data_IF_692422721984
#
_entry.id   IF_692422721984
#
_cell.length_a   1.000
_cell.length_b   1.000
_cell.length_c   1.000
_cell.angle_alpha   90.00
_cell.angle_beta   90.00
_cell.angle_gamma   90.00
#
_symmetry.space_group_name_H-M   'P 1'
#
loop_
_entity.id
_entity.type
_entity.pdbx_description
1 polymer ?
#
# COMPACT_ATOMS: atom_id res chain seq x y z
N UNK A 1 33.25 -0.58 32.11
CA UNK A 1 32.83 -1.11 30.83
C UNK A 1 31.08 -0.52 30.85
N UNK A 2 31.26 0.56 29.60
CA UNK A 2 30.31 2.10 29.42
C UNK A 2 29.63 0.52 28.10
N UNK A 3 28.58 0.21 28.00
CA UNK A 3 27.70 0.20 26.59
C UNK A 3 27.71 1.61 26.05
N UNK A 4 28.30 1.59 24.03
CA UNK A 4 27.87 2.50 23.67
C UNK A 4 26.30 2.46 23.21
N UNK A 5 26.12 3.87 22.39
CA UNK A 5 24.83 4.65 21.95
C UNK A 5 24.36 3.55 20.98
N UNK A 6 22.93 3.20 21.33
CA UNK A 6 22.32 2.65 19.92
C UNK A 6 21.71 3.25 19.23
N UNK A 7 22.44 4.51 18.15
CA UNK A 7 21.88 5.63 18.00
C UNK A 7 21.52 5.42 15.86
N UNK A 8 21.82 3.94 15.64
CA UNK A 8 21.19 3.88 13.97
C UNK A 8 20.16 3.45 13.61
N UNK A 9 18.70 2.93 14.22
CA UNK A 9 17.72 2.76 14.04
C UNK A 9 16.45 3.88 13.79
N UNK A 10 16.93 5.22 14.62
CA UNK A 10 15.74 6.13 14.48
C UNK A 10 15.95 7.17 13.15
N UNK A 11 17.52 7.38 12.77
CA UNK A 11 17.46 8.35 11.98
C UNK A 11 16.93 7.73 10.37
N UNK A 12 17.32 6.06 9.84
CA UNK A 12 16.82 5.76 9.41
C UNK A 12 15.39 5.77 8.57
N UNK A 13 14.76 5.78 9.71
CA UNK A 13 13.12 5.83 9.95
C UNK A 13 12.67 6.86 9.61
N UNK A 14 13.12 7.99 9.92
CA UNK A 14 12.55 9.61 9.57
C UNK A 14 13.08 10.16 7.79
N UNK A 15 13.73 9.44 7.09
CA UNK A 15 14.56 9.72 5.88
C UNK A 15 13.72 8.39 4.96
N UNK A 16 13.88 7.44 5.75
CA UNK A 16 12.37 6.73 4.69
C UNK A 16 10.40 7.37 4.13
N UNK A 17 10.42 7.89 5.35
CA UNK A 17 9.23 8.65 5.47
C UNK A 17 9.00 10.02 5.20
N UNK A 18 10.19 10.64 5.26
CA UNK A 18 10.55 12.03 4.38
C UNK A 18 10.82 11.42 2.97
N UNK A 19 11.22 10.60 2.63
CA UNK A 19 11.57 10.37 0.86
C UNK A 19 10.15 10.28 0.21
N UNK A 20 9.22 9.28 1.09
CA UNK A 20 7.81 8.38 0.61
C UNK A 20 6.63 9.72 0.90
N UNK A 21 7.17 10.39 0.96
CA UNK A 21 6.04 11.76 1.51
C UNK A 21 6.31 12.93 0.70
N UNK A 22 7.64 13.36 0.57
CA UNK A 22 8.02 14.06 -0.49
C UNK A 22 7.67 13.49 -2.66
N UNK A 23 8.23 12.43 -2.27
CA UNK A 23 8.20 11.35 -3.65
C UNK A 23 6.64 11.49 -4.02
N UNK A 24 5.44 11.06 -2.72
CA UNK A 24 4.46 10.89 -2.98
C UNK A 24 3.74 12.17 -3.38
N UNK A 25 4.22 13.62 -2.34
CA UNK A 25 3.94 14.66 -2.72
C UNK A 25 3.85 15.14 -4.21
N UNK A 26 5.41 15.14 -4.70
CA UNK A 26 5.64 15.65 -6.27
C UNK A 26 5.00 14.92 -7.43
N UNK A 27 4.45 13.51 -6.91
CA UNK A 27 3.84 12.83 -8.18
C UNK A 27 2.70 13.35 -8.12
N UNK A 28 2.13 13.26 -7.37
CA UNK A 28 0.08 13.66 -7.09
C UNK A 28 0.20 15.18 -7.41
N UNK A 29 0.89 16.09 -6.94
CA UNK A 29 0.50 17.61 -7.27
C UNK A 29 1.42 18.01 -7.92
N UNK A 30 2.05 17.62 -9.04
CA UNK A 30 3.16 18.19 -10.25
C UNK A 30 2.40 16.87 -11.52
N UNK A 31 2.49 15.71 -11.43
CA UNK A 31 2.71 15.29 -12.45
C UNK A 31 1.10 15.08 -12.48
N UNK A 32 -0.04 15.23 -11.46
CA UNK A 32 -1.48 14.21 -11.35
C UNK A 32 -2.21 15.25 -11.51
N UNK A 33 -1.69 16.49 -10.59
CA UNK A 33 -2.95 17.63 -10.34
C UNK A 33 -3.80 17.77 -9.31
N UNK A 34 -3.16 16.62 -8.24
CA UNK A 34 -4.38 16.54 -7.36
C UNK A 34 -3.37 17.03 -5.86
N UNK A 35 -4.18 18.27 -5.71
CA UNK A 35 -3.92 18.66 -4.79
C UNK A 35 -4.72 18.52 -2.68
N UNK A 36 -5.10 16.91 -3.30
CA UNK A 36 -5.32 16.55 -1.73
C UNK A 36 -4.87 15.74 -0.89
N UNK A 37 -4.08 16.62 0.42
CA UNK A 37 -3.22 16.90 1.30
C UNK A 37 -3.53 15.32 2.28
N UNK A 38 -4.35 15.33 2.48
CA UNK A 38 -4.93 13.85 3.12
C UNK A 38 -4.83 12.47 2.85
N UNK A 39 -4.98 12.64 1.39
CA UNK A 39 -5.08 11.25 0.21
C UNK A 39 -3.67 11.41 0.08
N UNK A 40 -2.67 12.13 0.02
CA UNK A 40 -1.57 12.11 -0.37
C UNK A 40 -1.21 11.53 1.15
N UNK A 41 -0.79 12.15 2.28
CA UNK A 41 -0.46 11.87 2.95
C UNK A 41 -1.00 10.51 3.80
N UNK A 42 -2.11 9.97 3.35
CA UNK A 42 -2.70 8.73 3.47
C UNK A 42 -1.80 7.67 2.98
N UNK A 43 -1.58 7.84 1.37
CA UNK A 43 -0.88 7.12 0.60
C UNK A 43 0.44 7.22 0.84
N UNK A 44 1.44 7.88 1.40
CA UNK A 44 2.43 7.90 1.75
C UNK A 44 2.73 7.20 3.20
N UNK A 45 2.04 6.80 4.27
CA UNK A 45 1.30 6.30 5.46
C UNK A 45 1.85 5.11 4.56
N UNK A 46 0.73 4.93 3.89
CA UNK A 46 0.53 3.32 3.47
C UNK A 46 1.51 2.83 2.96
N UNK A 47 1.71 3.19 1.85
CA UNK A 47 3.52 2.71 1.33
C UNK A 47 4.08 2.56 2.20
N UNK A 48 4.79 3.20 3.32
CA UNK A 48 5.69 3.14 3.92
C UNK A 48 5.24 1.52 4.94
N UNK A 49 4.39 1.51 5.57
CA UNK A 49 3.67 0.35 6.18
C UNK A 49 3.62 -1.07 5.36
N UNK A 50 3.46 -0.70 3.91
CA UNK A 50 3.90 -2.29 3.17
C UNK A 50 5.06 -2.34 2.75
N UNK A 51 5.81 -1.37 2.76
CA UNK A 51 7.62 -1.52 2.12
C UNK A 51 8.32 -2.15 3.21
N UNK A 52 7.70 -2.06 5.06
CA UNK A 52 7.95 -2.37 6.11
C UNK A 52 7.59 -4.09 6.19
N UNK A 53 6.07 -4.31 5.80
CA UNK A 53 5.56 -5.69 5.66
C UNK A 53 6.28 -6.16 4.51
N UNK A 54 6.14 -5.78 3.36
CA UNK A 54 7.29 -6.95 2.80
C UNK A 54 8.38 -6.88 3.11
N UNK A 55 9.30 -6.39 3.86
CA UNK A 55 10.62 -6.14 4.08
C UNK A 55 10.81 -7.65 5.50
N UNK A 56 9.57 -7.12 5.96
CA UNK A 56 9.64 -8.68 7.21
C UNK A 56 8.85 -9.73 6.41
N UNK A 57 7.99 -9.69 5.83
CA UNK A 57 6.91 -10.89 5.20
C UNK A 57 8.68 -11.91 3.58
N UNK A 58 8.93 -11.38 3.80
CA UNK A 58 10.06 -12.43 2.64
C UNK A 58 10.47 -13.98 3.42
N UNK A 59 9.56 -13.96 4.33
CA UNK A 59 9.09 -15.96 4.72
C UNK A 59 8.31 -16.20 4.01
N UNK A 60 8.52 -16.24 2.46
CA UNK A 60 7.27 -17.12 1.26
C UNK A 60 6.85 -18.08 1.94
N UNK A 61 5.69 -19.22 1.67
CA UNK A 61 5.51 -20.41 1.86
C UNK A 61 5.86 -21.51 0.73
N UNK A 62 6.65 -22.50 1.56
CA UNK A 62 7.37 -23.58 0.83
C UNK A 62 6.99 -23.41 -0.57
N UNK A 63 5.91 -23.01 -0.93
CA UNK A 63 5.48 -23.25 -2.87
C UNK A 63 5.44 -21.50 -2.93
N UNK A 64 6.17 -20.90 -2.45
CA UNK A 64 6.80 -19.72 -3.14
C UNK A 64 5.97 -18.17 -3.52
N UNK A 65 4.46 -19.08 -2.78
CA UNK A 65 3.25 -17.26 -2.69
C UNK A 65 3.54 -17.01 -2.01
N UNK A 66 3.02 -15.43 -1.54
CA UNK A 66 2.98 -14.39 -0.39
C UNK A 66 1.94 -14.78 0.64
N UNK A 67 2.11 -14.49 1.59
CA UNK A 67 1.62 -15.26 2.96
C UNK A 67 0.17 -14.60 3.25
N UNK A 68 -0.04 -14.16 1.83
CA UNK A 68 -1.93 -13.43 2.60
C UNK A 68 -2.46 -13.27 0.74
N UNK A 69 -3.38 -14.42 1.02
CA UNK A 69 -4.25 -14.27 -0.46
C UNK A 69 -5.75 -12.84 -0.02
N UNK A 70 -5.90 -12.16 -0.91
CA UNK A 70 -6.93 -11.49 -1.08
C UNK A 70 -8.47 -12.40 -0.72
N UNK A 71 -8.65 -13.33 -1.01
CA UNK A 71 -9.68 -14.44 -0.89
C UNK A 71 -10.30 -14.85 0.68
N UNK A 72 -8.89 -15.13 1.39
CA UNK A 72 -9.29 -14.86 3.08
C UNK A 72 -9.01 -14.14 3.27
N UNK A 73 -8.80 -12.69 3.40
CA UNK A 73 -9.10 -11.63 3.78
C UNK A 73 -10.61 -11.50 3.75
N UNK A 74 -11.73 -11.08 2.64
CA UNK A 74 -12.73 -10.94 2.46
C UNK A 74 -13.46 -11.78 3.18
N UNK A 75 -13.17 -13.51 3.38
CA UNK A 75 -13.96 -14.36 3.96
C UNK A 75 -14.23 -14.05 5.00
N UNK A 76 -12.87 -13.13 5.76
CA UNK A 76 -12.41 -12.81 7.57
C UNK A 76 -13.39 -11.65 7.70
N UNK A 77 -13.66 -10.60 7.15
CA UNK A 77 -14.13 -9.79 7.00
C UNK A 77 -15.64 -9.61 6.68
N UNK A 78 -16.47 -10.70 5.93
CA UNK A 78 -17.76 -11.13 6.29
C UNK A 78 -18.02 -11.43 7.67
N UNK A 79 -17.08 -12.24 8.80
CA UNK A 79 -17.32 -12.44 9.73
C UNK A 79 -16.79 -11.33 10.82
N UNK A 80 -16.78 -10.34 10.33
CA UNK A 80 -16.56 -9.06 11.24
C UNK A 80 -17.83 -8.15 11.27
N UNK A 81 -17.61 -7.41 12.77
CA UNK A 81 -18.83 -6.36 12.60
C UNK A 81 -17.86 -4.70 13.44
N UNK A 82 -18.65 -4.29 13.10
CA UNK A 82 -18.75 -2.67 13.65
C UNK A 82 -17.05 -2.69 13.43
N UNK A 83 -15.91 -1.64 14.06
CA UNK A 83 -14.66 -1.13 14.32
C UNK A 83 -13.96 -2.43 13.31
N UNK A 84 -14.05 -3.58 13.83
CA UNK A 84 -13.08 -4.70 13.41
C UNK A 84 -12.78 -4.94 11.83
N UNK A 85 -14.78 -4.81 11.13
CA UNK A 85 -15.02 -4.97 9.82
C UNK A 85 -14.76 -3.93 9.34
N UNK A 86 -14.62 -2.66 9.72
CA UNK A 86 -13.94 -1.38 9.22
C UNK A 86 -12.67 -1.72 8.93
N UNK A 87 -11.74 -1.73 10.21
CA UNK A 87 -10.09 -2.18 9.64
C UNK A 87 -9.70 -3.60 9.05
N UNK A 88 -10.68 -4.70 8.38
CA UNK A 88 -10.49 -5.39 7.91
C UNK A 88 -10.68 -5.30 6.59
N UNK A 89 -11.54 -4.32 6.13
CA UNK A 89 -12.08 -3.66 4.82
C UNK A 89 -10.73 -2.68 4.36
N UNK A 90 -10.29 -1.65 5.24
CA UNK A 90 -9.47 -0.67 5.11
C UNK A 90 -8.22 -1.54 4.59
N UNK A 91 -8.03 -2.28 5.23
CA UNK A 91 -6.73 -3.42 5.33
C UNK A 91 -6.81 -4.22 3.50
N UNK A 92 -7.79 -4.57 3.54
CA UNK A 92 -7.88 -5.55 2.01
C UNK A 92 -8.01 -4.04 0.52
N UNK A 93 -8.37 -2.46 1.07
CA UNK A 93 -8.61 -1.95 0.42
C UNK A 93 -6.76 -1.43 0.15
N UNK A 94 -6.17 -1.23 1.25
CA UNK A 94 -4.65 -0.76 1.38
C UNK A 94 -3.80 -2.11 0.37
N UNK A 95 -4.22 -2.94 0.72
CA UNK A 95 -3.74 -4.40 0.11
C UNK A 95 -3.52 -4.37 -1.64
N UNK A 96 -4.51 -4.20 -1.71
CA UNK A 96 -4.57 -4.10 -3.52
C UNK A 96 -4.33 -3.04 -3.47
N UNK A 97 -4.59 -1.84 -2.93
CA UNK A 97 -4.28 -0.65 -3.80
C UNK A 97 -2.49 -0.62 -3.91
N UNK A 98 -2.04 -0.91 -2.86
CA UNK A 98 -0.60 -1.02 -2.74
C UNK A 98 -0.17 -1.99 -4.28
N UNK A 99 -0.87 -3.67 -4.22
CA UNK A 99 -0.09 -4.21 -5.23
C UNK A 99 -0.94 -3.78 -6.59
N UNK A 100 -1.57 -2.85 -6.82
CA UNK A 100 -2.34 -2.42 -8.10
C UNK A 100 -1.52 -1.71 -8.71
N UNK A 101 -1.27 -0.97 -7.79
CA UNK A 101 0.07 0.24 -7.81
C UNK A 101 1.65 0.09 -8.05
N UNK A 102 2.01 -0.61 -6.80
CA UNK A 102 3.34 -1.42 -7.21
C UNK A 102 3.74 -2.08 -8.00
N UNK A 103 2.93 -3.38 -8.14
CA UNK A 103 3.31 -4.19 -8.37
C UNK A 103 2.62 -5.34 -9.70
N UNK A 104 1.65 -4.48 -10.34
CA UNK A 104 0.45 -4.67 -11.42
C UNK A 104 1.05 -5.81 -12.29
N UNK A 105 2.64 -6.24 -12.19
CA UNK A 105 2.58 -7.62 -13.24
C UNK A 105 3.07 -8.53 -12.69
N UNK A 106 2.56 -8.52 -11.17
CA UNK A 106 2.58 -9.65 -10.20
C UNK A 106 1.60 -10.08 -10.21
N UNK A 107 0.42 -9.38 -10.48
CA UNK A 107 -0.65 -9.78 -10.34
C UNK A 107 -1.03 -10.49 -11.48
N UNK A 108 -0.92 -9.89 -12.76
CA UNK A 108 -1.40 -10.60 -13.96
C UNK A 108 -0.83 -12.01 -14.32
N UNK A 109 0.29 -12.44 -12.84
CA UNK A 109 0.54 -13.91 -13.23
C UNK A 109 0.11 -14.82 -12.00
N UNK A 110 -0.97 -14.02 -11.52
CA UNK A 110 -1.43 -14.98 -10.72
C UNK A 110 -2.51 -15.82 -11.26
N UNK A 111 -2.40 -16.97 -11.69
CA UNK A 111 -3.38 -17.94 -12.03
C UNK A 111 -4.46 -18.47 -10.89
N UNK A 112 -5.74 -18.50 -11.50
CA UNK A 112 -7.03 -18.90 -10.97
C UNK A 112 -6.57 -20.74 -10.25
N UNK A 113 -5.61 -21.73 -11.00
CA UNK A 113 -5.30 -22.77 -10.99
C UNK A 113 -4.11 -23.02 -9.67
N UNK A 114 -3.93 -21.80 -9.12
CA UNK A 114 -2.51 -21.90 -8.58
C UNK A 114 -2.97 -21.31 -7.16
N UNK A 115 -4.13 -20.29 -7.28
CA UNK A 115 -4.63 -19.30 -6.02
C UNK A 115 -6.37 -18.60 -6.71
N UNK A 116 -6.73 -18.91 -4.97
CA UNK A 116 -8.07 -18.17 -5.58
C UNK A 116 -8.16 -16.88 -5.86
N UNK A 117 -7.11 -15.83 -5.61
CA UNK A 117 -7.05 -14.50 -5.85
C UNK A 117 -6.77 -14.44 -7.47
N UNK A 118 -6.45 -15.85 -8.36
CA UNK A 118 -6.75 -15.43 -9.89
C UNK A 118 -7.91 -15.63 -10.52
N UNK A 119 -9.12 -15.59 -9.68
CA UNK A 119 -10.45 -15.01 -10.18
C UNK A 119 -11.22 -13.42 -9.42
N UNK A 120 -9.91 -12.87 -8.56
CA UNK A 120 -10.24 -11.74 -8.19
C UNK A 120 -10.12 -10.24 -8.94
N UNK A 121 -10.30 -9.46 -9.31
CA UNK A 121 -10.26 -8.04 -9.80
C UNK A 121 -9.80 -7.39 -8.74
N UNK A 122 -8.30 -7.07 -8.42
CA UNK A 122 -7.64 -6.40 -7.32
C UNK A 122 -8.22 -4.97 -7.27
N UNK A 123 -8.71 -4.32 -8.01
CA UNK A 123 -9.47 -3.15 -8.27
C UNK A 123 -10.18 -2.86 -8.02
N UNK A 124 -11.80 -3.40 -8.63
CA UNK A 124 -12.43 -3.80 -8.00
C UNK A 124 -12.71 -4.20 -6.58
N UNK A 125 -12.27 -5.34 -6.12
CA UNK A 125 -12.14 -5.48 -4.45
C UNK A 125 -11.71 -4.19 -3.76
N UNK A 126 -10.42 -3.69 -4.00
CA UNK A 126 -10.26 -2.55 -3.47
C UNK A 126 -10.82 -1.34 -3.06
N UNK A 127 -11.71 -0.90 -4.05
CA UNK A 127 -12.95 -0.12 -4.32
C UNK A 127 -13.82 -0.40 -3.09
N UNK A 128 -14.44 -2.00 -3.26
CA UNK A 128 -15.06 -1.87 -2.56
C UNK A 128 -14.88 -2.14 -1.17
N UNK A 129 -13.97 -2.91 -0.56
CA UNK A 129 -13.51 -2.51 0.51
C UNK A 129 -13.12 -1.03 1.32
N UNK A 130 -13.15 -0.10 0.39
CA UNK A 130 -12.91 1.27 1.09
C UNK A 130 -14.17 1.86 0.94
N UNK A 131 -15.11 1.70 -0.06
CA UNK A 131 -16.49 1.73 0.10
C UNK A 131 -17.40 1.22 1.54
N UNK A 132 -17.15 0.18 1.93
CA UNK A 132 -17.57 -1.04 2.56
C UNK A 132 -16.88 -0.06 4.31
N UNK A 133 -15.36 0.08 4.26
CA UNK A 133 -15.08 1.01 5.09
C UNK A 133 -15.07 2.42 5.64
N UNK A 134 -15.65 2.99 4.56
CA UNK A 134 -16.37 4.35 4.51
C UNK A 134 -17.80 4.63 5.35
N UNK A 135 -18.38 3.33 5.29
CA UNK A 135 -19.63 3.08 6.06
C UNK A 135 -19.94 3.15 7.41
N UNK A 136 -18.26 2.71 8.13
CA UNK A 136 -18.16 2.47 9.43
C UNK A 136 -17.56 3.41 10.20
N UNK A 137 -18.13 4.19 11.24
CA UNK A 137 -17.27 5.07 11.82
C UNK A 137 -16.49 4.83 12.51
N UNK A 138 -14.88 5.14 12.80
CA UNK A 138 -13.67 4.89 12.84
C UNK A 138 -13.38 5.69 14.47
N UNK A 139 -14.05 6.84 14.64
CA UNK A 139 -13.63 7.85 15.54
C UNK A 139 -12.37 8.82 15.25
N UNK A 140 -11.75 9.22 15.75
CA UNK A 140 -10.58 10.76 15.32
C UNK A 140 -9.29 9.92 15.08
N UNK A 141 -8.96 8.82 15.55
CA UNK A 141 -7.67 8.12 15.99
C UNK A 141 -7.48 7.23 14.30
N UNK A 142 -8.41 7.00 13.51
CA UNK A 142 -8.43 6.75 12.21
C UNK A 142 -8.80 7.39 10.98
N UNK A 143 -8.19 7.30 9.85
CA UNK A 143 -8.75 7.63 8.74
C UNK A 143 -10.25 8.24 8.57
N UNK A 144 -10.73 9.15 8.32
CA UNK A 144 -11.45 9.74 7.95
C UNK A 144 -12.49 8.53 7.22
N UNK A 145 -14.15 8.62 7.20
CA UNK A 145 -15.26 8.20 6.26
C UNK A 145 -15.01 8.68 4.95
N UNK A 146 -15.16 9.62 5.14
CA UNK A 146 -14.65 10.57 3.52
C UNK A 146 -13.31 10.20 2.95
N UNK A 147 -12.42 10.41 3.60
CA UNK A 147 -10.89 10.21 3.19
C UNK A 147 -10.95 8.73 2.63
N UNK A 148 -11.60 7.64 3.49
CA UNK A 148 -11.60 5.88 2.37
C UNK A 148 -12.68 5.91 1.38
N UNK A 149 -14.09 7.18 1.18
CA UNK A 149 -14.77 7.04 0.07
C UNK A 149 -14.29 7.85 -1.30
N UNK A 150 -13.33 8.68 -0.86
CA UNK A 150 -12.20 9.13 -1.74
C UNK A 150 -11.66 8.20 -2.31
N UNK A 151 -10.64 7.71 -1.66
CA UNK A 151 -10.09 6.32 -1.81
C UNK A 151 -10.86 5.06 -3.07
N UNK A 152 -11.77 5.26 -2.81
CA UNK A 152 -12.73 4.05 -3.22
C UNK A 152 -12.88 4.92 -4.71
N UNK A 153 -13.86 5.95 -5.15
CA UNK A 153 -13.84 6.67 -5.95
C UNK A 153 -12.95 7.17 -6.73
N UNK A 154 -11.27 7.11 -6.28
CA UNK A 154 -10.45 7.16 -7.11
C UNK A 154 -9.19 6.68 -7.14
N UNK A 155 -9.71 4.98 -7.09
CA UNK A 155 -8.84 4.15 -6.96
C UNK A 155 -7.60 3.72 -8.04
N UNK A 156 -8.29 3.79 -8.98
CA UNK A 156 -6.91 3.80 -10.34
C UNK A 156 -6.40 5.04 -10.50
N UNK A 157 -7.00 6.49 -9.89
CA UNK A 157 -5.63 7.45 -9.81
C UNK A 157 -5.22 7.38 -8.81
N UNK A 158 -5.10 6.54 -8.08
CA UNK A 158 -4.37 6.86 -6.23
C UNK A 158 -3.16 5.39 -7.08
N UNK A 159 -3.79 4.46 -7.57
CA UNK A 159 -2.80 3.06 -8.01
C UNK A 159 -1.63 4.05 -9.16
N UNK A 160 -2.51 4.47 -10.29
CA UNK A 160 -1.61 4.99 -11.38
C UNK A 160 -0.58 5.76 -10.60
N UNK A 161 -0.73 6.79 -9.80
CA UNK A 161 0.28 7.48 -8.57
C UNK A 161 1.27 6.74 -8.16
N UNK A 162 0.63 5.51 -7.45
CA UNK A 162 1.82 4.74 -6.51
C UNK A 162 2.76 3.70 -8.04
N UNK A 163 2.10 3.85 -8.98
CA UNK A 163 2.79 3.36 -10.15
C UNK A 163 4.08 4.53 -10.93
N UNK A 164 3.73 5.46 -10.79
CA UNK A 164 4.70 6.07 -10.93
C UNK A 164 5.20 6.75 -10.04
N UNK A 165 5.16 6.58 -8.58
CA UNK A 165 6.33 6.98 -7.50
C UNK A 165 7.51 5.70 -7.68
N UNK A 166 6.61 4.35 -7.72
CA UNK A 166 7.55 3.03 -8.15
C UNK A 166 8.96 3.39 -9.63
N UNK A 167 8.14 4.04 -10.52
CA UNK A 167 9.36 4.15 -11.76
C UNK A 167 10.07 4.94 -11.17
N UNK A 168 9.60 6.32 -10.56
CA UNK A 168 10.81 7.26 -10.22
C UNK A 168 11.62 6.59 -9.45
N UNK A 169 11.68 5.37 -8.47
CA UNK A 169 12.21 4.81 -7.38
C UNK A 169 13.52 4.27 -8.07
N UNK A 170 12.96 3.46 -9.04
CA UNK A 170 13.90 2.07 -10.11
C UNK A 170 14.79 3.06 -11.25
N UNK A 171 14.41 4.43 -11.55
CA UNK A 171 15.31 5.34 -12.15
C UNK A 171 16.06 6.07 -11.50
N UNK A 172 15.92 6.07 -10.37
CA UNK A 172 16.72 6.50 -9.53
C UNK A 172 17.85 6.02 -8.35
N UNK A 173 17.65 4.58 -8.73
CA UNK A 173 18.24 3.37 -8.45
C UNK A 173 19.54 3.09 -9.82
N UNK A 174 18.94 3.51 -10.72
CA UNK A 174 19.42 3.36 -12.16
C UNK A 174 21.11 4.39 -12.39
N UNK A 175 20.21 5.63 -11.95
CA UNK A 175 20.95 6.91 -11.92
C UNK A 175 22.62 6.61 -10.80
N UNK A 176 22.62 5.96 -10.14
CA UNK A 176 23.53 5.69 -9.07
C UNK A 176 24.33 4.22 -9.18
N UNK A 177 24.37 3.82 -10.78
CA UNK A 177 25.53 2.91 -11.39
C UNK A 177 26.72 3.95 -12.24
N UNK A 178 27.67 4.26 -11.39
CA UNK A 178 28.72 4.88 -12.49
C UNK A 178 29.51 4.36 -13.61
N UNK A 179 29.30 4.74 -14.77
CA UNK A 179 30.21 4.40 -15.94
C UNK A 179 31.47 3.54 -15.46
N UNK A 180 31.47 2.20 -15.71
CA UNK A 180 33.27 1.85 -15.58
C UNK A 180 32.55 0.81 -16.26
N UNK A 181 33.13 1.00 -17.46
CA UNK A 181 33.48 0.23 -18.77
C UNK A 181 34.77 0.91 -19.50
#
# INVERSE_FOLDING_TARGET
MEPGPIESSSAGRSNLERFFAGLSECIFLSKLGVADVQLVDYLSEMLLRFVRVESLQRIRHPNGQPATEVFQMVVEADRRVGIARREVHRHIGDFTLFWSGMYPESLRKIKAEKSPDGFIDYCRQGKRAYAIAAEIEGGEDRPSCDLLFRLSEQFELCAYGLREIRREIEEGEQGDLPLIT
#
